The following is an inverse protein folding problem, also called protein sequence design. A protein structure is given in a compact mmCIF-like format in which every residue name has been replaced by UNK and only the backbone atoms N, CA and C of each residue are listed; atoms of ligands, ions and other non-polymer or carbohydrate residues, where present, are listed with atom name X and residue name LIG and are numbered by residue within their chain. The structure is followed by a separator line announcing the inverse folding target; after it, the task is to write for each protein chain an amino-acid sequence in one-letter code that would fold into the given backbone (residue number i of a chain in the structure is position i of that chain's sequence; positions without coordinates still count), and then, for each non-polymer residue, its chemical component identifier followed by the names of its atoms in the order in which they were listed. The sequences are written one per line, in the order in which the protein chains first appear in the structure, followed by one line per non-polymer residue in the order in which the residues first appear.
data_IF_376686211461
#
_entry.id   IF_376686211461
#
_cell.length_a   1.000
_cell.length_b   1.000
_cell.length_c   1.000
_cell.angle_alpha   90.00
_cell.angle_beta   90.00
_cell.angle_gamma   90.00
#
_symmetry.space_group_name_H-M   'P 1'
#
loop_
_entity.id
_entity.type
_entity.pdbx_description
1 polymer ?
#
# COMPACT_ATOMS: atom_id res chain seq x y z
N UNK A 1 -8.40 27.56 13.84
CA UNK A 1 -6.83 26.92 14.18
C UNK A 1 -7.33 26.71 12.59
N UNK A 2 -6.67 26.91 11.69
CA UNK A 2 -6.03 26.90 10.10
C UNK A 2 -5.45 24.79 10.47
N UNK A 3 -6.11 24.41 9.45
CA UNK A 3 -5.78 23.17 8.90
C UNK A 3 -4.50 23.22 8.17
N UNK A 4 -3.66 21.79 8.52
CA UNK A 4 -2.72 22.02 7.64
C UNK A 4 -3.48 21.60 6.13
N UNK A 5 -2.39 22.23 5.62
CA UNK A 5 -3.14 21.56 3.64
C UNK A 5 -2.99 20.19 3.64
N UNK A 6 -4.07 19.34 2.86
CA UNK A 6 -4.27 18.11 2.52
C UNK A 6 -3.21 17.54 2.01
N UNK A 7 -2.46 18.72 0.86
CA UNK A 7 -0.98 18.23 0.36
C UNK A 7 0.56 18.38 1.48
N UNK A 8 0.36 19.06 2.32
CA UNK A 8 1.66 19.37 3.07
C UNK A 8 1.80 18.13 4.06
N UNK A 9 0.10 17.80 4.45
CA UNK A 9 -0.03 16.24 5.03
C UNK A 9 0.66 15.18 4.55
N UNK A 10 0.31 14.76 3.24
CA UNK A 10 0.66 14.08 2.49
C UNK A 10 2.20 13.93 2.05
N UNK A 11 2.79 15.33 1.93
CA UNK A 11 4.21 15.27 2.04
C UNK A 11 4.92 15.09 3.66
N UNK A 12 4.64 15.20 4.60
CA UNK A 12 5.37 15.12 5.73
C UNK A 12 4.92 13.89 6.38
N UNK A 13 3.65 12.99 5.20
CA UNK A 13 3.92 11.67 6.17
C UNK A 13 4.67 11.10 5.45
N UNK A 14 4.91 10.97 3.72
CA UNK A 14 5.75 10.51 3.26
C UNK A 14 7.04 11.25 3.44
N UNK A 15 7.66 12.40 4.46
CA UNK A 15 9.03 12.16 4.60
C UNK A 15 9.43 11.61 5.86
N UNK A 16 8.49 11.46 7.03
CA UNK A 16 8.01 10.32 7.82
C UNK A 16 8.50 8.79 7.79
N UNK A 17 7.83 9.16 6.77
CA UNK A 17 7.49 7.35 6.39
C UNK A 17 9.24 6.64 5.51
N UNK A 18 9.70 7.45 4.48
CA UNK A 18 11.00 7.10 3.85
C UNK A 18 11.84 7.04 4.62
N UNK A 19 12.11 8.16 5.05
CA UNK A 19 12.99 8.31 6.79
C UNK A 19 12.83 7.22 7.02
N UNK A 20 11.83 6.55 8.27
CA UNK A 20 11.97 5.33 8.44
C UNK A 20 12.46 4.25 7.63
N UNK A 21 11.68 3.91 6.47
CA UNK A 21 12.15 3.17 5.68
C UNK A 21 13.61 2.70 5.19
N UNK A 22 14.37 4.10 4.62
CA UNK A 22 15.58 3.86 4.29
C UNK A 22 16.66 3.50 5.35
N UNK A 23 16.25 4.11 6.64
CA UNK A 23 16.86 3.58 8.01
C UNK A 23 16.52 2.32 8.22
N UNK A 24 15.76 1.50 8.66
CA UNK A 24 15.80 0.29 8.64
C UNK A 24 15.25 -1.14 7.37
N UNK A 25 15.18 -0.47 6.67
CA UNK A 25 15.05 -1.48 5.42
C UNK A 25 16.01 -1.39 4.22
N UNK A 26 17.51 -0.35 4.88
CA UNK A 26 18.45 -0.14 3.80
C UNK A 26 19.30 -1.37 2.92
N UNK A 27 19.27 -2.22 3.70
CA UNK A 27 19.65 -3.40 3.90
C UNK A 27 19.34 -4.20 2.45
N UNK A 28 17.99 -4.27 2.76
CA UNK A 28 16.87 -5.12 1.96
C UNK A 28 16.74 -4.24 0.54
N UNK A 29 16.80 -2.92 0.35
CA UNK A 29 16.83 -2.18 -0.86
C UNK A 29 17.57 -2.54 -1.75
N UNK A 30 18.91 -2.79 -0.92
CA UNK A 30 20.45 -2.65 -1.63
C UNK A 30 20.66 -4.15 -2.01
N UNK A 31 19.97 -4.92 -1.54
CA UNK A 31 20.29 -6.51 -1.55
C UNK A 31 20.08 -7.06 -2.97
N UNK A 32 20.82 -7.31 -3.57
CA UNK A 32 20.39 -8.14 -4.91
C UNK A 32 19.14 -8.88 -5.32
N UNK A 33 18.86 -9.11 -6.13
CA UNK A 33 17.15 -9.87 -6.82
C UNK A 33 16.95 -10.59 -6.15
N UNK A 34 16.34 -11.26 -5.44
CA UNK A 34 16.02 -12.46 -5.39
C UNK A 34 15.55 -13.50 -6.59
N UNK A 35 16.14 -15.07 -6.23
CA UNK A 35 15.87 -15.98 -7.87
C UNK A 35 14.44 -15.70 -7.81
N UNK A 36 14.18 -16.28 -8.87
CA UNK A 36 12.97 -15.93 -9.43
C UNK A 36 12.75 -17.48 -9.83
N UNK A 37 12.08 -18.54 -8.46
CA UNK A 37 12.01 -19.28 -8.30
C UNK A 37 10.37 -19.48 -8.90
N UNK A 38 9.45 -21.15 -8.90
CA UNK A 38 8.36 -21.27 -8.92
C UNK A 38 7.71 -20.60 -8.55
N UNK A 39 7.75 -20.65 -6.77
CA UNK A 39 7.03 -19.83 -5.70
C UNK A 39 6.94 -18.39 -5.99
N UNK A 40 8.14 -17.69 -6.36
CA UNK A 40 7.81 -16.68 -6.69
C UNK A 40 7.00 -16.04 -7.77
N UNK A 41 7.49 -16.53 -9.31
CA UNK A 41 6.75 -16.89 -10.23
C UNK A 41 5.19 -16.54 -9.65
N UNK A 42 5.10 -17.73 -9.38
CA UNK A 42 3.70 -17.83 -9.49
C UNK A 42 3.09 -17.14 -7.99
N UNK A 43 3.78 -16.27 -7.17
CA UNK A 43 3.41 -15.19 -6.15
C UNK A 43 2.73 -14.03 -6.98
N UNK A 44 4.09 -13.89 -8.18
CA UNK A 44 3.67 -12.66 -8.70
C UNK A 44 3.23 -12.28 -9.68
N UNK A 45 2.74 -13.51 -10.41
CA UNK A 45 1.41 -13.95 -11.45
C UNK A 45 -0.02 -13.44 -10.55
N UNK A 46 -0.63 -14.54 -9.41
CA UNK A 46 -1.49 -13.83 -7.99
C UNK A 46 -1.30 -12.35 -8.33
N UNK A 47 -0.76 -11.80 -7.76
CA UNK A 47 -0.51 -10.51 -7.47
C UNK A 47 -0.77 -9.49 -8.82
N UNK A 48 -0.18 -9.94 -9.78
CA UNK A 48 -1.02 -9.08 -10.91
C UNK A 48 -2.40 -8.77 -11.21
N UNK A 49 -3.08 -10.84 -11.35
CA UNK A 49 -4.13 -10.51 -11.11
C UNK A 49 -5.18 -10.15 -10.13
N UNK A 50 -4.51 -10.09 -8.69
CA UNK A 50 -5.37 -9.22 -7.91
C UNK A 50 -5.39 -7.84 -7.86
N UNK A 51 -4.20 -7.31 -8.45
CA UNK A 51 -4.31 -6.06 -9.18
C UNK A 51 -5.08 -5.38 -10.21
N UNK A 52 -5.26 -6.74 -11.09
CA UNK A 52 -6.38 -6.37 -12.31
C UNK A 52 -7.91 -6.16 -11.50
N UNK A 53 -8.23 -7.25 -10.74
CA UNK A 53 -9.14 -7.22 -10.19
C UNK A 53 -9.28 -6.17 -9.15
N UNK A 54 -8.22 -5.42 -8.47
CA UNK A 54 -8.76 -4.55 -7.65
C UNK A 54 -8.91 -2.99 -8.92
N UNK A 55 -8.26 -2.72 -9.68
CA UNK A 55 -8.54 -2.06 -10.91
C UNK A 55 -10.15 -1.67 -11.32
N UNK A 56 -10.53 -3.17 -11.59
CA UNK A 56 -11.38 -3.30 -11.65
C UNK A 56 -13.02 -3.01 -11.10
N UNK A 57 -12.62 -3.73 -9.73
CA UNK A 57 -13.40 -2.91 -8.85
C UNK A 57 -13.60 -1.76 -8.43
N UNK A 58 -12.24 -1.13 -8.26
CA UNK A 58 -12.44 0.23 -7.94
C UNK A 58 -13.11 1.22 -9.03
N UNK A 59 -12.40 0.61 -10.65
CA UNK A 59 -13.13 1.77 -11.58
C UNK A 59 -14.38 1.42 -11.31
N UNK A 60 -15.38 0.50 -10.87
CA UNK A 60 -17.11 0.46 -11.03
C UNK A 60 -17.45 0.69 -9.89
N UNK A 61 -16.92 1.57 -8.78
CA UNK A 61 -17.28 1.93 -7.40
C UNK A 61 -16.39 3.09 -6.60
N UNK A 62 -16.29 3.96 -7.87
CA UNK A 62 -15.73 4.97 -7.34
C UNK A 62 -15.92 5.98 -8.47
N UNK A 63 -15.84 7.15 -8.63
CA UNK A 63 -15.71 8.54 -9.18
C UNK A 63 -15.22 9.68 -9.08
N UNK A 64 -14.87 10.01 -10.29
CA UNK A 64 -13.91 11.78 -10.43
C UNK A 64 -14.81 13.15 -9.91
N UNK A 65 -16.18 12.46 -9.77
CA UNK A 65 -16.67 13.89 -9.06
C UNK A 65 -16.91 14.94 -10.62
N UNK A 66 -16.42 14.32 -11.83
CA UNK A 66 -15.83 16.05 -12.99
C UNK A 66 -14.72 16.37 -12.37
N UNK A 67 -13.69 15.67 -11.63
CA UNK A 67 -12.58 16.47 -11.65
C UNK A 67 -11.36 16.06 -13.21
N UNK A 68 -10.83 16.58 -13.41
CA UNK A 68 -9.80 16.63 -14.44
C UNK A 68 -8.36 16.17 -13.94
N UNK A 69 -7.93 14.90 -14.31
CA UNK A 69 -6.81 14.53 -14.35
C UNK A 69 -5.65 15.66 -14.08
N UNK A 70 -4.73 15.70 -13.23
CA UNK A 70 -3.81 16.16 -12.93
C UNK A 70 -2.80 15.35 -13.03
N UNK A 71 -2.05 15.32 -14.65
CA UNK A 71 -0.79 14.22 -14.43
C UNK A 71 0.21 14.42 -13.44
N UNK A 72 1.05 15.55 -13.28
CA UNK A 72 1.73 15.35 -11.92
C UNK A 72 1.49 15.27 -10.83
N UNK A 73 0.39 14.95 -10.29
CA UNK A 73 -0.50 14.68 -9.24
C UNK A 73 -0.43 12.80 -9.48
N UNK A 74 -1.08 12.66 -10.67
CA UNK A 74 -1.09 10.87 -10.80
C UNK A 74 0.80 10.32 -10.74
N UNK A 75 1.49 10.83 -11.02
CA UNK A 75 3.06 10.17 -11.16
C UNK A 75 3.51 10.55 -10.12
N UNK A 76 3.45 11.29 -9.29
CA UNK A 76 3.88 11.95 -7.89
C UNK A 76 3.41 11.01 -6.93
N UNK A 77 2.13 10.92 -6.63
CA UNK A 77 1.13 10.25 -6.16
C UNK A 77 1.58 9.20 -6.29
N UNK A 78 1.78 7.86 -7.17
CA UNK A 78 1.88 6.67 -7.25
C UNK A 78 2.93 6.27 -6.89
N UNK A 79 4.21 6.71 -7.08
CA UNK A 79 5.47 6.75 -6.87
C UNK A 79 5.70 7.01 -5.23
N UNK A 80 5.45 8.20 -4.91
CA UNK A 80 5.65 8.70 -3.63
C UNK A 80 4.87 7.78 -3.07
N UNK A 81 3.49 7.58 -2.59
CA UNK A 81 2.56 7.20 -1.91
C UNK A 81 3.10 5.71 -1.94
N UNK A 82 3.19 4.96 -3.23
CA UNK A 82 3.70 3.29 -2.98
C UNK A 82 4.99 3.11 -2.69
N UNK A 83 5.38 4.25 -2.13
CA UNK A 83 7.36 4.01 -1.57
C UNK A 83 6.60 4.40 -0.32
N UNK A 84 6.28 5.61 0.04
CA UNK A 84 6.16 5.56 1.66
C UNK A 84 5.33 4.79 2.55
N UNK A 85 3.94 4.53 1.85
CA UNK A 85 3.40 3.42 2.60
C UNK A 85 3.76 2.33 2.86
N UNK A 86 4.36 1.80 1.38
CA UNK A 86 5.16 0.49 1.81
C UNK A 86 6.16 0.05 2.57
N UNK A 87 7.08 1.28 3.12
CA UNK A 87 7.57 1.06 4.06
C UNK A 87 7.08 1.27 5.56
N UNK A 88 6.09 1.87 5.97
CA UNK A 88 5.38 1.88 6.96
C UNK A 88 5.03 0.58 6.85
N UNK A 89 4.38 0.04 6.22
CA UNK A 89 3.58 -1.21 6.13
C UNK A 89 4.40 -2.18 6.73
N UNK A 90 5.39 -2.34 6.23
CA UNK A 90 6.47 -3.69 6.58
C UNK A 90 7.82 -2.75 7.61
N UNK A 91 7.77 -1.93 7.89
CA UNK A 91 7.95 -1.33 9.45
C UNK A 91 7.08 -2.05 10.24
N UNK A 92 5.87 -1.75 10.41
CA UNK A 92 4.88 -2.59 11.58
C UNK A 92 4.93 -3.96 11.56
N UNK A 93 5.16 -4.76 10.78
CA UNK A 93 5.33 -5.85 9.54
C UNK A 93 6.19 -6.21 10.68
N UNK A 94 7.37 -6.08 10.73
CA UNK A 94 9.01 -5.70 11.24
C UNK A 94 8.90 -5.95 12.96
N UNK A 95 7.65 -4.85 12.57
CA UNK A 95 7.82 -4.61 14.97
C UNK A 95 6.87 -5.70 15.13
N UNK A 96 5.83 -6.21 14.79
CA UNK A 96 4.82 -7.56 14.61
C UNK A 96 5.59 -8.62 15.70
N UNK A 97 6.74 -8.96 13.74
CA UNK A 97 7.60 -10.40 14.38
C UNK A 97 8.93 -9.79 15.47
N UNK A 98 9.03 -8.73 15.48
CA UNK A 98 9.91 -8.52 17.01
C UNK A 98 9.42 -9.00 18.01
N UNK A 99 7.92 -8.41 18.06
CA UNK A 99 7.70 -8.54 19.36
C UNK A 99 7.35 -9.96 19.88
N UNK A 100 6.74 -11.04 18.72
CA UNK A 100 6.19 -12.28 19.01
C UNK A 100 7.58 -13.13 18.90
N UNK A 101 8.65 -12.58 18.32
CA UNK A 101 9.68 -13.28 18.20
C UNK A 101 10.48 -12.97 19.47
N UNK A 102 10.30 -12.47 20.89
CA UNK A 102 10.35 -12.42 22.41
C UNK A 102 9.84 -13.35 23.18
N UNK A 103 8.76 -14.13 22.58
CA UNK A 103 7.58 -15.07 22.71
C UNK A 103 8.00 -16.57 22.15
N UNK A 104 8.31 -16.69 20.95
CA UNK A 104 8.46 -17.63 19.74
C UNK A 104 9.19 -17.53 19.00
N UNK A 105 9.49 -18.79 18.35
CA UNK A 105 10.60 -18.89 17.11
C UNK A 105 9.82 -19.41 16.07
N UNK A 106 8.78 -19.94 16.07
CA UNK A 106 7.72 -20.28 15.00
C UNK A 106 7.68 -19.20 14.09
N UNK A 107 8.11 -19.29 12.95
CA UNK A 107 8.53 -18.47 11.59
C UNK A 107 7.05 -18.27 11.51
N UNK A 108 5.72 -18.66 11.30
CA UNK A 108 4.56 -18.75 10.84
C UNK A 108 3.51 -17.64 12.04
N UNK A 109 3.82 -17.90 13.04
CA UNK A 109 3.66 -16.90 14.04
C UNK A 109 4.23 -15.65 14.42
N UNK A 110 5.56 -15.72 13.63
CA UNK A 110 5.88 -14.68 13.45
C UNK A 110 4.97 -14.09 12.00
N UNK A 111 5.18 -14.46 10.98
CA UNK A 111 4.18 -13.91 9.91
C UNK A 111 2.75 -13.66 10.15
N UNK A 112 2.08 -14.45 10.97
CA UNK A 112 0.89 -14.02 11.38
C UNK A 112 0.40 -12.53 12.23
N UNK A 113 1.64 -12.42 13.53
CA UNK A 113 1.51 -11.37 13.88
C UNK A 113 2.04 -10.48 13.27
N UNK A 114 3.36 -10.40 12.28
CA UNK A 114 3.65 -9.32 11.61
C UNK A 114 2.35 -8.82 10.63
N UNK A 115 1.71 -9.70 10.06
CA UNK A 115 0.79 -9.53 8.94
C UNK A 115 -0.53 -9.04 9.83
N UNK A 116 -1.08 -8.99 11.05
CA UNK A 116 -1.70 -8.69 11.73
C UNK A 116 -1.27 -6.62 12.04
N UNK A 117 -0.12 -6.62 12.55
CA UNK A 117 0.16 -5.49 12.59
C UNK A 117 0.20 -4.74 11.48
N UNK A 118 0.58 -5.12 10.21
CA UNK A 118 0.50 -4.71 8.96
C UNK A 118 -0.83 -4.48 8.78
N UNK A 119 -1.82 -5.13 8.83
CA UNK A 119 -3.17 -4.76 8.78
C UNK A 119 -3.95 -3.84 9.47
N UNK A 120 -3.66 -3.55 10.86
CA UNK A 120 -4.11 -2.66 11.88
C UNK A 120 -3.50 -1.44 11.24
N UNK A 121 -2.42 -1.25 10.92
CA UNK A 121 -1.88 -0.01 10.51
C UNK A 121 -2.23 0.26 9.26
N UNK A 122 -2.93 -0.68 7.93
CA UNK A 122 -3.23 0.04 6.62
C UNK A 122 -4.55 0.51 7.09
N UNK A 123 -5.66 -0.46 7.90
CA UNK A 123 -6.52 0.16 8.11
C UNK A 123 -6.68 1.23 8.60
N UNK A 124 -5.84 2.02 9.67
CA UNK A 124 -6.14 2.61 10.34
C UNK A 124 -5.26 4.13 9.71
N UNK A 125 -4.35 4.23 8.23
CA UNK A 125 -3.79 4.51 7.70
C UNK A 125 -5.10 5.51 6.33
N UNK A 126 -5.62 4.47 6.07
CA UNK A 126 -6.77 4.60 5.48
C UNK A 126 -8.21 5.30 6.26
N UNK A 127 -8.49 4.49 7.34
CA UNK A 127 -9.58 4.98 7.96
C UNK A 127 -9.48 6.80 8.30
N UNK A 128 -8.40 6.83 9.19
CA UNK A 128 -7.76 8.05 9.70
C UNK A 128 -7.10 9.08 8.70
N UNK A 129 -6.66 9.25 7.72
CA UNK A 129 -5.51 9.71 7.57
C UNK A 129 -6.47 10.14 5.98
N UNK A 130 -6.69 9.05 4.71
CA UNK A 130 -6.92 8.78 3.32
C UNK A 130 -8.05 9.25 3.38
N UNK A 131 -9.16 9.10 4.21
CA UNK A 131 -10.92 9.50 3.88
C UNK A 131 -11.07 11.31 4.40
N UNK A 132 -10.03 11.29 5.21
CA UNK A 132 -9.94 12.55 5.78
C UNK A 132 -9.63 13.85 5.03
N UNK A 133 -8.39 13.68 3.68
CA UNK A 133 -7.62 14.29 2.85
C UNK A 133 -8.35 13.39 1.70
N UNK A 134 -8.68 12.55 1.01
CA UNK A 134 -8.99 12.63 -0.28
C UNK A 134 -10.97 13.05 -0.64
N UNK A 135 -10.82 13.59 -1.57
CA UNK A 135 -12.37 14.09 -2.08
C UNK A 135 -13.25 13.30 -2.09
N UNK A 136 -14.22 13.39 -1.60
CA UNK A 136 -15.21 11.77 -1.60
C UNK A 136 -15.65 11.54 -3.45
N UNK A 137 -15.09 10.20 -3.13
CA UNK A 137 -15.31 9.24 -4.25
C UNK A 137 -15.70 7.86 -4.69
N UNK A 138 -16.13 7.16 -3.28
CA UNK A 138 -16.61 5.89 -3.22
C UNK A 138 -18.32 6.29 -3.76
N UNK A 139 -18.54 5.66 -4.48
CA UNK A 139 -20.05 5.09 -5.42
C UNK A 139 -20.35 4.35 -4.13
N UNK A 140 -21.85 4.61 -2.90
CA UNK A 140 -22.18 3.84 -2.38
C UNK A 140 -22.93 3.21 -2.82
N UNK A 141 -23.31 3.42 -3.83
CA UNK A 141 -25.07 2.21 -4.51
C UNK A 141 -23.82 1.47 -5.38
N UNK A 142 -22.25 1.34 -5.77
CA UNK A 142 -22.30 0.33 -6.34
C UNK A 142 -22.50 -1.02 -5.99
N UNK A 143 -23.04 -1.99 -7.07
CA UNK A 143 -22.76 -3.60 -6.66
C UNK A 143 -20.82 -4.37 -6.16
N UNK A 144 -20.23 -3.70 -6.83
CA UNK A 144 -18.70 -4.05 -6.34
C UNK A 144 -17.83 -3.55 -5.54
N UNK A 145 -18.80 -2.51 -4.40
CA UNK A 145 -17.67 -1.85 -3.00
C UNK A 145 -18.17 -3.08 -1.98
N UNK A 146 -18.63 -3.92 -1.63
CA UNK A 146 -18.45 -5.10 -1.43
C UNK A 146 -16.96 -5.60 -1.23
N UNK A 147 -16.76 -5.84 -2.41
CA UNK A 147 -15.12 -6.84 -2.57
C UNK A 147 -14.01 -5.32 -2.29
N UNK A 148 -13.97 -4.70 -1.92
CA UNK A 148 -13.23 -3.90 -1.37
C UNK A 148 -12.10 -4.49 -0.13
N UNK A 149 -12.65 -4.41 0.69
CA UNK A 149 -11.89 -5.33 1.84
C UNK A 149 -11.87 -6.49 1.43
N UNK A 150 -12.28 -7.71 1.14
CA UNK A 150 -11.97 -8.57 0.24
C UNK A 150 -10.31 -8.88 -0.96
N UNK A 151 -10.29 -7.56 -1.53
CA UNK A 151 -9.20 -7.85 -2.67
C UNK A 151 -8.13 -7.05 -1.81
N UNK A 152 -8.00 -5.81 -1.21
CA UNK A 152 -6.97 -5.10 -0.15
C UNK A 152 -6.52 -6.01 0.51
N UNK A 153 -7.17 -7.07 1.19
CA UNK A 153 -7.04 -8.25 1.88
C UNK A 153 -5.74 -8.99 1.26
N UNK A 154 -6.41 -9.29 0.08
CA UNK A 154 -5.71 -10.27 -0.80
C UNK A 154 -4.38 -9.74 -1.20
N UNK A 155 -4.59 -8.38 -1.73
CA UNK A 155 -3.24 -7.22 -1.98
C UNK A 155 -1.85 -7.94 -1.02
N UNK A 156 -2.76 -6.93 0.59
CA UNK A 156 -1.40 -6.99 1.59
C UNK A 156 -0.98 -8.32 1.85
N UNK A 157 -1.98 -9.29 1.80
CA UNK A 157 -1.32 -11.11 2.04
C UNK A 157 -0.39 -11.13 0.83
N UNK A 158 -0.22 -10.48 -0.12
CA UNK A 158 0.76 -11.08 -1.74
C UNK A 158 1.88 -10.24 -1.87
N UNK A 159 1.67 -8.84 -0.86
CA UNK A 159 3.08 -8.00 -0.55
C UNK A 159 3.82 -8.75 0.84
N UNK A 160 2.65 -8.93 1.93
CA UNK A 160 3.48 -9.83 3.56
C UNK A 160 4.61 -10.92 2.82
N UNK A 161 3.54 -12.12 1.86
CA UNK A 161 4.29 -13.04 1.53
C UNK A 161 5.27 -13.17 0.89
N UNK A 162 5.34 -11.65 -0.27
CA UNK A 162 6.93 -11.56 -1.15
C UNK A 162 7.64 -11.15 0.01
N UNK A 163 7.42 -10.25 0.52
CA UNK A 163 8.43 -10.01 1.77
C UNK A 163 9.03 -10.75 2.69
N UNK A 164 7.90 -11.82 3.31
CA UNK A 164 8.26 -12.60 4.31
C UNK A 164 9.49 -13.63 3.89
N UNK A 165 8.85 -13.94 2.66
CA UNK A 165 10.01 -15.21 2.10
C UNK A 165 10.72 -14.80 0.90
N UNK A 166 11.13 -13.75 0.55
CA UNK A 166 12.25 -13.03 0.05
C UNK A 166 12.67 -11.67 -0.09
N UNK A 167 12.17 -11.18 1.03
CA UNK A 167 12.58 -9.60 1.68
C UNK A 167 12.68 -8.63 0.30
N UNK A 168 11.64 -8.73 -0.73
CA UNK A 168 11.06 -8.45 -1.94
C UNK A 168 10.26 -7.36 -2.16
N UNK A 169 10.89 -5.92 -1.66
CA UNK A 169 10.39 -4.91 -1.36
C UNK A 169 10.31 -4.16 -2.51
N UNK A 170 11.34 -4.10 -3.67
CA UNK A 170 11.17 -3.37 -4.81
C UNK A 170 9.96 -3.47 -5.89
N UNK A 171 9.71 -5.30 -6.45
CA UNK A 171 8.40 -5.54 -6.98
C UNK A 171 7.33 -4.90 -5.99
N UNK A 172 7.14 -4.32 -4.32
CA UNK A 172 5.66 -4.36 -3.90
C UNK A 172 5.84 -2.88 -4.19
N UNK A 173 6.85 -2.23 -4.13
CA UNK A 173 6.74 -0.84 -4.40
C UNK A 173 6.13 -0.01 -5.55
N UNK A 174 6.59 -1.11 -6.92
CA UNK A 174 5.96 -1.19 -8.20
C UNK A 174 4.48 -1.72 -8.15
N UNK A 175 4.34 -2.47 -7.47
CA UNK A 175 2.54 -2.94 -7.33
C UNK A 175 1.75 -2.01 -6.79
N UNK A 176 2.39 -1.83 -5.79
CA UNK A 176 1.57 -0.30 -4.97
C UNK A 176 1.60 0.90 -5.50
N UNK A 177 2.43 1.29 -6.35
CA UNK A 177 2.43 2.63 -7.32
C UNK A 177 1.05 2.27 -8.69
N UNK A 178 1.18 0.75 -8.73
CA UNK A 178 -0.06 0.57 -9.51
C UNK A 178 -1.31 0.59 -9.05
N UNK A 179 -1.47 0.05 -7.94
CA UNK A 179 -2.63 0.10 -6.82
C UNK A 179 -3.12 1.96 -6.79
N UNK A 180 -2.02 2.53 -6.49
CA UNK A 180 -2.58 4.12 -6.21
C UNK A 180 -2.83 4.86 -7.34
N UNK A 181 -2.06 4.56 -8.56
CA UNK A 181 -2.03 4.72 -9.95
C UNK A 181 -3.71 4.76 -10.44
N UNK A 182 -3.69 3.50 -9.98
CA UNK A 182 -5.64 2.97 -10.07
C UNK A 182 -6.23 3.66 -9.35
N UNK A 183 -6.20 4.43 -8.20
CA UNK A 183 -6.67 5.27 -7.31
C UNK A 183 -6.77 6.68 -7.73
N UNK A 184 -5.81 7.09 -8.33
CA UNK A 184 -5.67 8.05 -8.49
C UNK A 184 -6.08 8.69 -10.23
N UNK A 185 -5.89 7.92 -11.14
CA UNK A 185 -6.99 7.88 -12.19
C UNK A 185 -8.11 7.56 -12.39
N UNK A 186 -8.92 7.49 -10.94
CA UNK A 186 -10.70 7.40 -10.96
C UNK A 186 -10.74 8.53 -9.90
N UNK A 187 -10.18 8.92 -9.05
CA UNK A 187 -10.41 9.77 -8.00
C UNK A 187 -10.10 10.97 -8.61
N UNK A 188 -9.03 11.33 -9.47
CA UNK A 188 -8.72 12.52 -10.44
C UNK A 188 -8.30 14.08 -9.52
N UNK A 189 -7.82 13.61 -7.98
CA UNK A 189 -7.44 14.60 -7.33
C UNK A 189 -6.49 15.52 -7.39
N UNK A 190 -6.16 16.39 -6.99
CA UNK A 190 -4.37 16.80 -6.99
C UNK A 190 -4.07 17.18 -5.78
N UNK A 191 -2.51 16.84 -5.99
CA UNK A 191 -1.81 17.69 -4.84
C UNK A 191 -1.20 18.49 -4.90
N UNK A 192 -1.56 19.30 -5.56
CA UNK A 192 -1.19 21.29 -6.29
C UNK A 192 -2.35 22.15 -6.23
N UNK A 193 -1.97 22.67 -4.76
CA UNK A 193 -3.19 23.72 -5.00
C UNK A 193 -3.25 24.88 -5.97
#
# INVERSE_FOLDING_TARGET
METIPAPLQIYIYWAIAILIGVVFFRKDITAPEPPYDARRIGLLIFSVVILGLNAYIYSNSTTDGGRTLDVWSALIFSVGNGIAETFMFYAMFRLGQTLIGKVTKNQWAGFAVGFLFFMIYSGLIHGLFWLAILPEHVVQTSPFKPFFFPIQLMIALSWALAFFWYRDLRTVFVLHAIVDLTMIMNVKFSMFP
#
